data_IF_735953268180
#
_entry.id   IF_735953268180
#
_cell.length_a   1.000
_cell.length_b   1.000
_cell.length_c   1.000
_cell.angle_alpha   90.00
_cell.angle_beta   90.00
_cell.angle_gamma   90.00
#
_symmetry.space_group_name_H-M   'P 1'
#
loop_
_entity.id
_entity.type
_entity.pdbx_description
1 polymer ?
#
# COMPACT_ATOMS: atom_id res chain seq x y z
N UNK A 1 -27.98 -2.72 -33.11
CA UNK A 1 -27.86 -1.43 -32.33
C UNK A 1 -26.70 -1.99 -31.04
N UNK A 2 -25.80 -1.46 -30.93
CA UNK A 2 -25.15 -1.72 -29.90
C UNK A 2 -25.15 -0.39 -28.95
N UNK A 3 -25.12 -0.80 -27.48
CA UNK A 3 -25.40 0.79 -26.93
C UNK A 3 -24.22 1.07 -26.17
N UNK A 4 -23.69 2.24 -26.23
CA UNK A 4 -22.58 2.86 -25.91
C UNK A 4 -21.97 2.12 -24.18
N UNK A 5 -22.90 1.46 -23.28
CA UNK A 5 -22.67 0.94 -22.45
C UNK A 5 -22.69 -0.55 -22.01
N UNK A 6 -22.59 -1.28 -23.80
CA UNK A 6 -22.49 -2.57 -23.47
C UNK A 6 -21.03 -3.05 -23.27
N UNK A 7 -21.12 -3.95 -21.62
CA UNK A 7 -19.59 -4.23 -21.55
C UNK A 7 -19.10 -4.97 -22.75
N UNK A 8 -17.84 -4.84 -23.44
CA UNK A 8 -16.97 -6.17 -23.86
C UNK A 8 -16.68 -7.06 -23.73
N UNK A 9 -17.14 -8.55 -23.92
CA UNK A 9 -17.03 -9.69 -23.45
C UNK A 9 -15.69 -10.19 -23.86
N UNK A 10 -15.38 -10.34 -22.60
CA UNK A 10 -13.52 -10.82 -22.60
C UNK A 10 -13.60 -12.19 -24.27
N UNK A 11 -12.52 -12.12 -24.84
CA UNK A 11 -11.77 -12.54 -26.25
C UNK A 11 -11.28 -13.31 -25.71
N UNK A 12 -10.46 -14.24 -24.27
CA UNK A 12 -9.86 -15.14 -24.09
C UNK A 12 -10.34 -15.97 -24.20
N UNK A 13 -9.58 -17.11 -24.50
CA UNK A 13 -10.30 -18.77 -24.45
C UNK A 13 -10.55 -19.21 -23.25
N UNK A 14 -11.36 -20.30 -22.55
CA UNK A 14 -11.42 -20.72 -21.34
C UNK A 14 -9.93 -20.91 -20.25
N UNK A 15 -9.34 -21.53 -21.30
CA UNK A 15 -7.74 -21.98 -20.93
C UNK A 15 -7.12 -20.66 -20.14
N UNK A 16 -6.81 -19.95 -20.91
CA UNK A 16 -6.06 -18.84 -20.93
C UNK A 16 -7.20 -17.42 -19.63
N UNK A 17 -8.39 -17.41 -19.62
CA UNK A 17 -8.91 -16.99 -18.02
C UNK A 17 -8.13 -17.49 -16.99
N UNK A 18 -7.99 -18.72 -16.75
CA UNK A 18 -7.63 -19.61 -15.87
C UNK A 18 -5.96 -19.72 -15.81
N UNK A 19 -4.87 -19.11 -16.77
CA UNK A 19 -3.69 -19.31 -16.52
C UNK A 19 -3.08 -18.49 -15.40
N UNK A 20 -2.62 -18.78 -14.37
CA UNK A 20 -1.87 -17.58 -13.31
C UNK A 20 -0.88 -17.60 -13.95
N UNK A 21 -0.46 -16.50 -14.43
CA UNK A 21 1.21 -16.15 -14.38
C UNK A 21 1.62 -16.77 -13.17
N UNK A 22 2.59 -17.18 -12.95
CA UNK A 22 3.18 -17.47 -11.48
C UNK A 22 5.20 -17.50 -12.13
N UNK A 23 5.33 -16.24 -12.65
CA UNK A 23 6.58 -15.48 -12.94
C UNK A 23 7.20 -15.32 -11.48
N UNK A 24 8.88 -15.40 -11.35
CA UNK A 24 9.91 -14.87 -10.41
C UNK A 24 9.14 -13.17 -10.38
N UNK A 25 8.57 -12.78 -8.71
CA UNK A 25 8.36 -11.81 -8.47
C UNK A 25 10.11 -11.27 -7.84
N UNK A 26 10.88 -10.95 -8.73
CA UNK A 26 12.12 -9.92 -8.32
C UNK A 26 11.42 -8.69 -8.05
N UNK A 27 10.66 -8.28 -7.56
CA UNK A 27 10.62 -6.88 -6.67
C UNK A 27 11.53 -7.33 -5.81
N UNK A 28 12.51 -6.33 -5.85
CA UNK A 28 13.94 -6.10 -4.93
C UNK A 28 12.59 -6.00 -3.59
N UNK A 29 13.23 -6.23 -2.14
CA UNK A 29 12.47 -5.81 -1.05
C UNK A 29 12.48 -4.64 -1.22
N UNK A 30 10.90 -3.78 -0.86
CA UNK A 30 11.43 -2.62 -1.24
C UNK A 30 11.61 -1.97 0.72
N UNK A 31 12.78 -1.45 0.79
CA UNK A 31 12.91 -0.90 1.95
C UNK A 31 11.78 0.25 2.35
N UNK A 32 11.57 -0.49 3.83
CA UNK A 32 10.52 -0.04 4.18
C UNK A 32 11.14 1.30 5.43
N UNK A 33 9.91 2.76 4.96
CA UNK A 33 10.34 3.86 4.98
C UNK A 33 10.52 3.80 6.44
N UNK A 34 10.98 4.02 7.58
CA UNK A 34 10.65 4.11 9.14
C UNK A 34 9.56 5.59 9.58
N UNK A 35 8.68 5.45 10.60
CA UNK A 35 7.89 6.50 10.76
C UNK A 35 9.18 7.56 11.59
N UNK A 36 8.67 8.56 10.64
CA UNK A 36 9.01 10.22 11.60
C UNK A 36 8.56 10.65 12.65
N UNK A 37 7.30 10.23 12.39
CA UNK A 37 6.67 10.96 13.68
C UNK A 37 5.50 9.94 14.30
N UNK A 38 5.38 9.60 16.00
CA UNK A 38 4.82 9.09 16.78
C UNK A 38 3.30 9.92 17.12
N UNK A 39 2.34 9.62 16.86
CA UNK A 39 1.18 10.35 17.24
C UNK A 39 0.77 9.21 18.61
N UNK A 40 0.96 10.06 19.92
CA UNK A 40 0.78 10.31 20.75
C UNK A 40 -0.93 11.08 21.12
N UNK A 41 -1.78 10.41 21.83
CA UNK A 41 -3.59 10.66 22.39
C UNK A 41 -3.05 11.46 23.70
N UNK A 42 -3.69 12.81 24.33
CA UNK A 42 -3.54 12.75 25.17
C UNK A 42 -5.08 12.69 26.02
N UNK A 43 -4.99 13.00 27.18
CA UNK A 43 -6.02 12.21 28.46
C UNK A 43 -7.64 13.47 27.61
N UNK A 44 -7.56 14.85 27.08
CA UNK A 44 -8.31 15.77 26.68
C UNK A 44 -8.63 15.54 25.05
N UNK A 45 -7.77 14.25 24.39
CA UNK A 45 -8.37 14.11 22.84
C UNK A 45 -7.82 14.28 22.17
N UNK A 46 -6.36 15.37 22.09
CA UNK A 46 -5.94 16.14 21.50
C UNK A 46 -4.69 15.42 20.75
N UNK A 47 -3.73 15.45 19.63
CA UNK A 47 -2.90 14.21 18.86
C UNK A 47 -1.67 15.36 19.45
N UNK A 48 -0.53 14.91 20.32
CA UNK A 48 0.65 14.73 20.54
C UNK A 48 1.94 14.46 19.35
N UNK A 49 2.92 15.22 18.69
CA UNK A 49 3.70 14.61 17.75
C UNK A 49 4.84 14.45 18.45
N UNK A 50 5.60 13.31 18.62
CA UNK A 50 6.73 12.69 19.03
C UNK A 50 7.46 12.70 17.91
N UNK A 51 8.64 12.96 17.69
CA UNK A 51 10.07 12.65 16.73
C UNK A 51 10.92 11.28 18.20
N UNK A 52 10.82 10.29 16.91
CA UNK A 52 11.18 9.03 17.08
C UNK A 52 12.79 9.28 16.86
N UNK A 53 13.31 9.57 17.83
CA UNK A 53 14.92 10.03 18.14
C UNK A 53 14.98 11.48 18.60
N UNK A 54 14.78 12.08 19.50
CA UNK A 54 15.33 13.04 20.01
C UNK A 54 15.25 12.61 21.37
N UNK A 55 15.83 11.63 21.93
CA UNK A 55 16.39 11.53 23.35
C UNK A 55 17.70 11.50 23.23
N UNK A 56 18.16 12.53 24.04
CA UNK A 56 19.58 12.36 24.64
C UNK A 56 20.55 12.94 23.65
N UNK A 57 20.67 14.38 23.55
CA UNK A 57 22.19 15.22 23.65
C UNK A 57 21.87 16.41 24.14
N UNK A 58 21.96 15.78 25.96
CA UNK A 58 22.51 17.12 27.16
C UNK A 58 22.98 16.05 28.37
N UNK A 59 24.72 16.58 27.85
CA UNK A 59 25.32 16.04 28.85
C UNK A 59 26.13 16.68 28.85
#
# INVERSE_FOLDING_TARGET
MYSKYERQKDKRSYDERHTIYTGPQWAHPVERINPTKIVRWNEEGLPIYEEPGAEQVAA
#
